data_IF_546797152177
#
_entry.id   IF_546797152177
#
_cell.length_a   1.000
_cell.length_b   1.000
_cell.length_c   1.000
_cell.angle_alpha   90.00
_cell.angle_beta   90.00
_cell.angle_gamma   90.00
#
_symmetry.space_group_name_H-M   'P 1'
#
loop_
_entity.id
_entity.type
_entity.pdbx_description
1 polymer ?
#
# COMPACT_ATOMS: atom_id res chain seq x y z
N UNK A 1 14.23 -23.81 -17.76
CA UNK A 1 13.72 -24.35 -16.89
C UNK A 1 13.07 -22.99 -16.25
N UNK A 2 11.89 -22.44 -16.83
CA UNK A 2 11.12 -21.12 -16.66
C UNK A 2 9.38 -21.36 -15.95
N UNK A 3 9.38 -22.06 -14.97
CA UNK A 3 7.72 -22.57 -14.87
C UNK A 3 7.44 -22.40 -13.29
N UNK A 4 7.61 -21.00 -12.75
CA UNK A 4 7.32 -20.35 -11.47
C UNK A 4 6.80 -19.01 -12.17
N UNK A 5 5.65 -18.61 -12.41
CA UNK A 5 5.03 -17.60 -13.15
C UNK A 5 3.90 -18.20 -12.25
N UNK A 6 3.80 -18.67 -11.13
CA UNK A 6 2.98 -18.86 -10.28
C UNK A 6 2.70 -17.66 -9.31
N UNK A 7 1.41 -17.53 -8.68
CA UNK A 7 0.98 -16.63 -7.25
C UNK A 7 2.06 -17.57 -6.61
N UNK A 8 3.37 -17.05 -5.94
CA UNK A 8 3.91 -17.56 -4.55
C UNK A 8 2.44 -17.89 -3.52
N UNK A 9 2.38 -18.88 -3.04
CA UNK A 9 1.60 -18.98 -1.81
C UNK A 9 1.85 -18.15 -0.55
N UNK A 10 2.77 -17.96 -0.21
CA UNK A 10 3.14 -16.81 0.51
C UNK A 10 2.91 -15.38 0.08
N UNK A 11 2.28 -14.87 -1.30
CA UNK A 11 1.33 -13.86 -1.66
C UNK A 11 0.28 -13.99 -1.07
N UNK A 12 -0.28 -15.02 -1.50
CA UNK A 12 -1.93 -15.55 -1.16
C UNK A 12 -2.02 -15.17 0.23
N UNK A 13 -1.18 -15.11 0.78
CA UNK A 13 -1.32 -15.67 2.55
C UNK A 13 -0.92 -14.01 2.69
N UNK A 14 0.45 -13.49 2.75
CA UNK A 14 0.52 -12.42 3.53
C UNK A 14 0.12 -10.96 2.79
N UNK A 15 -0.70 -11.13 1.64
CA UNK A 15 -1.47 -9.79 1.55
C UNK A 15 -2.61 -9.29 1.86
N UNK A 16 -3.28 -10.43 1.56
CA UNK A 16 -4.93 -10.31 2.49
C UNK A 16 -4.54 -10.32 4.57
N UNK A 17 -3.78 -10.84 5.01
CA UNK A 17 -3.29 -10.64 6.35
C UNK A 17 -2.89 -9.35 6.46
N UNK A 18 -2.11 -8.64 5.63
CA UNK A 18 -1.63 -7.10 5.94
C UNK A 18 -2.88 -6.33 5.52
N UNK A 19 -3.47 -6.50 4.33
CA UNK A 19 -4.60 -5.85 3.85
C UNK A 19 -5.87 -6.16 4.99
N UNK A 20 -6.19 -7.07 5.62
CA UNK A 20 -7.02 -7.10 6.72
C UNK A 20 -6.67 -6.49 7.96
N UNK A 21 -5.71 -6.20 8.29
CA UNK A 21 -5.47 -5.81 9.36
C UNK A 21 -5.42 -4.03 9.33
N UNK A 22 -4.83 -3.31 8.27
CA UNK A 22 -5.77 -2.12 7.68
C UNK A 22 -7.42 -1.89 7.39
N UNK A 23 -7.42 -2.83 6.64
CA UNK A 23 -9.68 -2.75 6.65
C UNK A 23 -10.04 -2.94 7.72
N UNK A 24 -9.83 -3.41 9.20
CA UNK A 24 -10.28 -3.89 10.30
C UNK A 24 -10.10 -1.91 11.41
N UNK A 25 -8.49 -1.63 11.20
CA UNK A 25 -8.30 -0.38 11.94
C UNK A 25 -8.69 0.42 10.91
N UNK A 26 -9.22 0.89 10.05
CA UNK A 26 -9.81 2.01 9.08
C UNK A 26 -11.16 1.60 9.21
N UNK A 27 -11.91 0.99 9.64
CA UNK A 27 -13.33 0.58 9.51
C UNK A 27 -13.52 0.93 11.21
N UNK A 28 -12.87 0.64 12.19
CA UNK A 28 -12.98 0.97 13.66
C UNK A 28 -12.40 2.59 13.34
N UNK A 29 -11.72 3.19 13.08
CA UNK A 29 -11.57 4.19 12.79
C UNK A 29 -12.65 5.53 12.31
N UNK A 30 -13.37 4.74 11.26
CA UNK A 30 -14.50 5.47 10.66
C UNK A 30 -15.63 5.42 11.39
N UNK A 31 -16.16 4.66 12.39
CA UNK A 31 -17.08 4.41 13.84
C UNK A 31 -16.99 5.47 14.75
N UNK A 32 -15.42 5.38 15.17
CA UNK A 32 -15.32 6.38 16.09
C UNK A 32 -14.01 6.84 15.96
N UNK A 33 -13.59 8.23 15.69
CA UNK A 33 -13.05 8.95 14.84
C UNK A 33 -12.41 9.91 15.94
N UNK A 34 -12.89 10.59 17.53
CA UNK A 34 -12.84 11.31 18.23
C UNK A 34 -11.30 11.36 18.87
N UNK A 35 -10.84 9.76 19.21
CA UNK A 35 -10.30 9.57 20.23
C UNK A 35 -8.86 9.74 19.19
N UNK A 36 -8.76 9.43 17.75
CA UNK A 36 -7.76 9.39 17.07
C UNK A 36 -7.46 11.08 16.63
N UNK A 37 -8.29 11.71 16.73
CA UNK A 37 -8.47 12.91 16.26
C UNK A 37 -7.59 13.88 17.10
N UNK A 38 -8.18 13.76 18.87
CA UNK A 38 -7.50 13.89 19.85
C UNK A 38 -5.81 13.68 20.54
N UNK A 39 -6.10 12.36 19.77
CA UNK A 39 -4.61 11.90 19.94
C UNK A 39 -3.67 12.73 18.82
N UNK A 40 -3.96 12.77 17.58
CA UNK A 40 -3.37 13.13 16.60
C UNK A 40 -3.42 14.87 16.55
N UNK A 41 -3.86 15.62 16.99
CA UNK A 41 -4.24 16.95 17.14
C UNK A 41 -2.77 17.79 17.19
N UNK A 42 -1.76 17.68 18.39
CA UNK A 42 -0.57 17.84 18.62
C UNK A 42 0.08 17.75 17.41
N UNK A 43 0.36 16.48 16.82
CA UNK A 43 0.94 16.75 15.67
C UNK A 43 0.65 17.31 14.43
N UNK A 44 -0.95 16.87 14.10
CA UNK A 44 -1.53 17.82 12.92
C UNK A 44 -0.89 19.62 13.23
N UNK A 45 -1.23 19.80 14.55
CA UNK A 45 -0.97 21.42 14.89
C UNK A 45 0.70 21.62 14.32
N UNK A 46 1.78 20.90 14.86
CA UNK A 46 2.90 21.03 14.05
C UNK A 46 3.12 20.48 12.38
N UNK A 47 2.22 19.81 11.65
CA UNK A 47 2.20 19.76 10.16
C UNK A 47 1.66 20.81 9.85
N UNK A 48 0.95 21.84 10.14
CA UNK A 48 -0.05 22.76 9.55
C UNK A 48 1.20 24.31 9.64
N UNK A 49 2.39 24.20 10.94
CA UNK A 49 3.13 24.86 10.92
C UNK A 49 3.99 25.07 9.28
N UNK A 50 3.85 23.90 8.98
CA UNK A 50 4.84 23.78 7.18
C UNK A 50 3.85 23.38 6.36
N UNK A 51 2.81 23.24 6.46
CA UNK A 51 1.69 22.95 5.58
C UNK A 51 0.81 23.53 5.63
N UNK A 52 0.61 24.99 5.31
CA UNK A 52 -0.91 26.23 6.00
C UNK A 52 -1.76 25.62 4.57
N UNK A 53 -1.71 24.99 3.93
CA UNK A 53 -2.90 24.47 3.07
C UNK A 53 -3.62 23.05 3.48
N UNK A 54 -3.16 22.47 4.94
CA UNK A 54 -3.64 21.45 5.49
C UNK A 54 -5.03 22.06 6.27
N UNK A 55 -6.81 21.49 6.49
CA UNK A 55 -7.41 21.55 6.91
C UNK A 55 -7.47 21.54 8.26
N UNK A 56 -8.12 22.74 8.98
CA UNK A 56 -8.17 22.76 10.19
C UNK A 56 -9.08 21.53 10.93
N UNK A 57 -9.77 20.72 10.40
CA UNK A 57 -10.67 19.62 10.96
C UNK A 57 -9.93 18.54 11.04
N UNK A 58 -9.20 18.07 12.49
CA UNK A 58 -8.26 17.02 12.81
C UNK A 58 -9.36 15.34 12.81
N UNK A 59 -10.89 15.96 12.78
CA UNK A 59 -11.68 14.20 12.80
C UNK A 59 -11.66 14.14 11.08
N UNK A 60 -11.54 15.27 10.24
CA UNK A 60 -11.63 15.03 8.89
C UNK A 60 -10.71 14.49 8.13
N UNK A 61 -9.15 14.91 8.73
CA UNK A 61 -7.75 14.02 8.56
C UNK A 61 -7.72 13.09 8.64
N UNK A 62 -8.38 12.61 10.29
CA UNK A 62 -8.27 11.18 10.46
C UNK A 62 -9.11 10.28 9.67
N UNK A 63 -10.67 10.70 9.48
CA UNK A 63 -11.38 10.22 8.44
C UNK A 63 -10.67 9.43 7.01
N UNK A 64 -10.26 10.79 6.29
CA UNK A 64 -9.67 10.77 5.25
C UNK A 64 -8.33 9.70 5.33
N UNK A 65 -7.80 9.45 6.02
CA UNK A 65 -6.95 8.61 6.44
C UNK A 65 -7.27 7.21 7.15
N UNK A 66 -8.45 6.99 7.50
CA UNK A 66 -9.06 5.97 7.61
C UNK A 66 -9.60 5.60 6.23
N UNK A 67 -10.04 6.08 5.34
CA UNK A 67 -10.60 5.94 4.22
C UNK A 67 -9.40 5.18 2.89
N UNK A 68 -8.42 5.95 3.28
CA UNK A 68 -6.90 5.40 2.65
C UNK A 68 -7.23 3.88 3.49
N UNK A 69 -7.32 3.64 4.22
CA UNK A 69 -6.54 1.90 4.90
C UNK A 69 -7.20 1.23 4.66
N UNK A 70 -8.97 1.42 4.50
CA UNK A 70 -9.92 0.56 4.23
C UNK A 70 -9.52 0.76 2.52
N UNK A 71 -9.52 1.41 1.64
CA UNK A 71 -9.73 1.16 0.21
C UNK A 71 -8.34 0.57 -0.86
N UNK A 72 -7.18 1.02 0.26
CA UNK A 72 -5.89 0.65 -0.19
C UNK A 72 -5.59 -1.07 0.57
N UNK A 73 -6.21 -0.98 1.93
CA UNK A 73 -6.34 -2.51 2.04
C UNK A 73 -7.08 -3.51 1.45
N UNK A 74 -7.96 -3.14 1.29
CA UNK A 74 -9.04 -3.84 0.47
C UNK A 74 -8.46 -3.96 -1.11
N UNK A 75 -7.76 -3.51 -1.66
CA UNK A 75 -7.38 -3.13 -2.94
C UNK A 75 -5.57 -4.21 -2.75
N UNK A 76 -5.36 -4.03 -1.54
CA UNK A 76 -4.15 -4.75 -1.45
C UNK A 76 -4.66 -6.63 -1.08
N UNK A 77 -5.15 -6.86 -0.31
CA UNK A 77 -6.28 -8.10 -0.12
C UNK A 77 -6.81 -9.05 -1.29
N UNK A 78 -7.68 -7.93 -1.98
CA UNK A 78 -8.28 -8.54 -3.63
C UNK A 78 -7.21 -8.77 -4.44
N UNK A 79 -5.69 -8.60 -4.54
CA UNK A 79 -4.65 -8.43 -5.56
C UNK A 79 -4.51 -7.59 -6.76
N UNK A 80 -5.39 -6.68 -6.37
CA UNK A 80 -5.54 -5.15 -7.12
C UNK A 80 -4.76 -4.13 -7.03
N UNK A 81 -3.70 -3.87 -7.92
CA UNK A 81 -2.68 -3.07 -7.68
C UNK A 81 -2.02 -2.64 -6.58
N UNK A 82 -0.96 -4.27 -5.91
CA UNK A 82 -0.65 -4.34 -4.67
C UNK A 82 0.38 -3.33 -4.55
N UNK A 83 1.04 -2.44 -5.61
CA UNK A 83 2.17 -1.56 -4.91
C UNK A 83 1.86 -0.67 -5.02
N UNK A 84 0.73 -0.09 -5.46
CA UNK A 84 0.21 1.48 -5.21
C UNK A 84 -0.49 1.41 -3.99
N UNK A 85 -1.17 -0.11 -3.16
CA UNK A 85 -2.24 -0.26 -2.57
C UNK A 85 -1.15 -0.16 -1.13
N UNK A 86 0.48 -1.19 -1.11
CA UNK A 86 0.87 -1.11 -0.32
C UNK A 86 1.84 0.09 0.29
N UNK A 87 1.95 0.83 -0.93
CA UNK A 87 2.36 2.77 -1.01
C UNK A 87 1.87 3.15 -0.26
N UNK A 88 0.35 3.62 -0.13
CA UNK A 88 -0.66 4.23 0.18
C UNK A 88 -0.83 3.56 1.59
N UNK A 89 -0.84 2.97 1.86
CA UNK A 89 -0.55 2.00 3.21
C UNK A 89 0.34 2.19 4.24
N UNK A 90 1.85 2.57 3.34
CA UNK A 90 3.21 2.32 3.82
C UNK A 90 3.30 3.71 4.37
N UNK A 91 2.97 4.76 3.22
CA UNK A 91 2.54 6.86 3.57
C UNK A 91 1.44 6.91 4.88
N UNK A 92 0.46 6.02 4.78
CA UNK A 92 -0.48 6.33 6.06
C UNK A 92 0.03 5.93 6.96
N UNK A 93 0.81 4.98 7.22
CA UNK A 93 1.12 4.15 8.77
C UNK A 93 2.47 5.66 9.41
N UNK A 94 3.37 6.23 8.32
CA UNK A 94 3.93 6.97 9.22
C UNK A 94 3.59 8.18 9.82
N UNK A 95 2.83 9.31 9.48
CA UNK A 95 2.20 9.70 10.26
C UNK A 95 1.43 9.19 11.47
N UNK A 96 0.60 8.05 10.86
CA UNK A 96 -0.06 7.59 12.77
C UNK A 96 1.00 7.31 13.69
N UNK A 97 1.82 7.00 13.22
CA UNK A 97 3.15 5.98 13.85
C UNK A 97 3.79 7.08 14.77
N UNK A 98 3.76 8.06 14.03
CA UNK A 98 4.49 9.69 14.66
C UNK A 98 3.76 10.13 15.61
N UNK A 99 2.52 9.90 15.01
CA UNK A 99 0.98 10.92 16.13
C UNK A 99 1.08 10.16 17.39
N UNK A 100 0.69 8.88 17.32
CA UNK A 100 0.40 7.87 18.17
C UNK A 100 1.14 7.27 19.25
N UNK A 101 2.52 7.65 19.16
CA UNK A 101 3.61 6.57 19.94
C UNK A 101 5.05 7.85 19.77
N UNK A 102 4.96 8.52 20.53
CA UNK A 102 6.40 9.33 20.37
C UNK A 102 6.75 8.62 22.40
N UNK A 103 7.30 7.37 21.80
CA UNK A 103 8.52 7.06 23.02
C UNK A 103 9.21 7.43 23.47
N UNK A 104 9.58 8.79 23.21
CA UNK A 104 10.60 9.26 23.51
C UNK A 104 9.90 10.76 24.44
N UNK A 105 9.12 10.66 24.47
CA UNK A 105 8.31 12.04 25.15
C UNK A 105 8.09 11.25 26.78
N UNK A 106 7.91 9.73 26.95
CA UNK A 106 7.41 9.14 28.20
C UNK A 106 8.70 8.87 28.99
N UNK A 107 8.71 9.81 30.34
CA UNK A 107 9.61 9.14 31.36
C UNK A 107 9.91 8.17 32.34
N UNK A 108 8.65 7.65 32.38
CA UNK A 108 8.31 6.48 32.92
C UNK A 108 8.65 5.31 32.10
N UNK A 109 10.07 4.31 32.60
CA UNK A 109 10.54 3.14 31.50
C UNK A 109 9.66 1.94 31.37
N UNK A 110 8.64 1.79 31.93
CA UNK A 110 7.34 0.97 32.05
C UNK A 110 6.86 1.34 30.40
N UNK A 111 6.34 2.68 30.60
CA UNK A 111 5.22 3.12 29.45
C UNK A 111 6.46 3.45 28.06
N UNK A 112 7.90 3.79 28.29
CA UNK A 112 8.57 3.95 27.19
C UNK A 112 9.00 2.60 26.74
N UNK A 113 8.94 1.46 27.22
CA UNK A 113 9.22 0.17 26.97
C UNK A 113 7.74 -0.35 25.93
N UNK A 114 6.44 0.18 26.45
CA UNK A 114 5.07 -0.02 25.71
C UNK A 114 5.44 0.46 24.21
N UNK A 115 5.31 1.80 24.12
CA UNK A 115 5.42 2.20 23.12
C UNK A 115 6.43 2.31 22.27
N UNK A 116 7.81 1.64 22.47
CA UNK A 116 8.61 1.07 21.96
C UNK A 116 8.27 -0.40 20.91
N UNK A 117 7.25 -0.91 21.92
CA UNK A 117 6.75 -2.26 21.29
C UNK A 117 5.50 -2.10 20.09
N UNK A 118 4.67 -1.10 19.99
CA UNK A 118 3.95 -0.32 19.48
C UNK A 118 5.03 0.54 18.18
N UNK A 119 5.89 0.99 18.29
CA UNK A 119 6.69 1.58 17.06
C UNK A 119 7.18 0.39 16.11
N UNK A 120 8.05 -0.62 17.01
CA UNK A 120 8.55 -1.75 16.73
C UNK A 120 7.13 -2.68 15.88
N UNK A 121 6.54 -2.89 15.81
CA UNK A 121 4.81 -3.61 15.67
C UNK A 121 5.02 -2.79 13.97
N UNK A 122 4.89 -1.64 14.19
CA UNK A 122 4.47 -0.49 13.00
C UNK A 122 5.64 -0.65 12.09
N UNK A 123 6.66 -0.29 12.43
CA UNK A 123 8.43 -1.02 11.83
C UNK A 123 7.74 -2.17 11.07
N UNK A 124 7.81 -3.08 11.55
CA UNK A 124 7.39 -4.80 11.00
C UNK A 124 5.93 -4.75 9.82
N UNK A 125 4.96 -4.06 10.20
CA UNK A 125 4.46 -3.98 9.51
C UNK A 125 4.66 -2.81 7.77
N UNK A 126 5.51 -2.04 8.17
CA UNK A 126 5.92 -1.11 7.24
C UNK A 126 7.11 -1.97 6.32
N UNK A 127 7.88 -3.11 7.20
CA UNK A 127 8.75 -3.66 6.52
C UNK A 127 7.85 -4.59 5.98
N UNK A 128 6.72 -5.42 6.00
CA UNK A 128 5.39 -6.34 5.01
C UNK A 128 5.10 -5.36 4.06
N UNK A 129 4.63 -4.17 3.98
CA UNK A 129 4.45 -3.63 2.99
C UNK A 129 5.53 -3.33 1.59
N UNK A 130 7.06 -3.03 1.85
CA UNK A 130 8.30 -2.64 1.39
C UNK A 130 8.27 -4.11 0.84
N UNK A 131 7.98 -4.92 1.44
CA UNK A 131 8.45 -6.42 0.43
C UNK A 131 7.67 -6.29 -0.45
N UNK A 132 5.90 -6.03 -0.61
CA UNK A 132 4.91 -6.30 -1.45
C UNK A 132 5.31 -5.38 -2.55
N UNK A 133 6.30 -4.16 -2.17
CA UNK A 133 6.19 -2.94 -3.50
C UNK A 133 7.68 -3.50 -3.87
N UNK A 134 9.05 -4.30 -3.41
CA UNK A 134 9.81 -4.91 -3.79
C UNK A 134 9.17 -6.44 -4.78
N UNK A 135 7.93 -6.75 -4.19
CA UNK A 135 8.06 -8.25 -4.94
C UNK A 135 8.05 -8.17 -6.10
N UNK A 136 8.55 -8.89 -6.74
CA UNK A 136 9.28 -9.53 -8.63
C UNK A 136 8.05 -9.72 -9.18
N UNK A 137 7.05 -9.69 -8.69
CA UNK A 137 5.43 -10.70 -9.74
C UNK A 137 5.35 -9.58 -10.61
N UNK A 138 5.94 -8.37 -10.84
CA UNK A 138 5.09 -7.00 -11.49
C UNK A 138 6.33 -7.63 -12.47
N UNK A 139 7.95 -7.32 -12.42
CA UNK A 139 8.32 -7.27 -13.56
C UNK A 139 8.49 -8.73 -14.39
N UNK A 140 7.55 -9.99 -14.00
CA UNK A 140 7.15 -10.75 -14.76
C UNK A 140 5.56 -11.14 -15.52
N UNK A 141 5.24 -10.02 -14.53
CA UNK A 141 3.80 -9.60 -15.35
C UNK A 141 3.97 -8.59 -16.53
N UNK A 142 4.73 -7.34 -16.36
CA UNK A 142 5.34 -6.65 -17.17
C UNK A 142 5.69 -7.15 -18.38
N UNK A 143 6.93 -8.35 -18.35
CA UNK A 143 7.39 -8.78 -19.06
C UNK A 143 6.79 -9.47 -20.00
N UNK A 144 5.67 -10.15 -19.82
CA UNK A 144 4.83 -11.40 -19.81
C UNK A 144 3.69 -10.21 -21.17
N UNK A 145 2.93 -9.05 -20.55
CA UNK A 145 2.32 -8.30 -21.61
C UNK A 145 3.05 -7.94 -22.65
N UNK A 146 4.49 -7.61 -22.06
CA UNK A 146 5.69 -6.62 -23.29
C UNK A 146 5.42 -8.11 -24.66
N UNK A 147 5.85 -9.57 -23.77
CA UNK A 147 6.08 -10.14 -24.84
C UNK A 147 4.81 -10.61 -25.78
N UNK A 148 3.64 -10.75 -25.29
CA UNK A 148 2.38 -10.88 -25.73
C UNK A 148 2.36 -9.49 -27.13
N UNK A 149 2.48 -8.48 -26.78
CA UNK A 149 2.41 -7.18 -27.68
C UNK A 149 3.28 -7.58 -28.90
N UNK A 150 4.46 -8.01 -28.35
CA UNK A 150 5.25 -8.52 -29.72
C UNK A 150 5.19 -9.27 -30.33
N UNK A 151 4.55 -10.17 -29.71
CA UNK A 151 3.73 -11.66 -30.60
C UNK A 151 2.58 -11.00 -31.40
N UNK A 152 1.63 -10.42 -30.88
CA UNK A 152 0.87 -9.67 -32.21
C UNK A 152 1.53 -9.01 -32.79
N UNK A 153 2.08 -7.99 -32.31
CA UNK A 153 2.63 -7.20 -33.96
C UNK A 153 3.14 -7.87 -35.12
N UNK A 154 3.90 -8.55 -34.77
CA UNK A 154 4.60 -9.91 -35.05
C UNK A 154 4.00 -10.49 -36.37
N UNK A 155 2.90 -11.08 -35.64
CA UNK A 155 1.85 -12.16 -36.59
C UNK A 155 0.65 -11.41 -37.71
N UNK A 156 1.03 -9.76 -37.34
CA UNK A 156 0.29 -8.91 -38.18
C UNK A 156 1.09 -8.59 -39.25
N UNK A 157 2.58 -8.21 -38.92
CA UNK A 157 3.33 -8.26 -39.99
C UNK A 157 3.48 -9.54 -41.01
N UNK A 158 3.91 -10.63 -40.58
CA UNK A 158 3.85 -12.30 -41.55
C UNK A 158 2.19 -12.09 -41.80
N UNK A 159 0.88 -11.97 -41.40
CA UNK A 159 -0.09 -11.98 -42.52
C UNK A 159 -0.06 -11.13 -43.53
N UNK A 160 0.23 -9.90 -43.27
CA UNK A 160 0.62 -8.60 -44.28
C UNK A 160 1.09 -8.75 -45.18
N UNK A 161 2.54 -10.00 -45.25
CA UNK A 161 3.29 -10.43 -46.26
C UNK A 161 2.82 -11.43 -47.22
N UNK A 162 1.71 -12.18 -46.36
CA UNK A 162 1.17 -13.74 -47.18
C UNK A 162 0.33 -12.88 -47.75
N UNK A 163 -0.90 -12.03 -47.66
CA UNK A 163 -1.99 -11.11 -48.28
C UNK A 163 -1.67 -10.64 -49.78
N UNK A 164 -0.14 -10.03 -49.34
CA UNK A 164 0.32 -8.91 -50.37
C UNK A 164 1.02 -10.26 -51.80
N UNK A 165 1.81 -11.34 -51.85
CA UNK A 165 2.13 -12.41 -52.22
C UNK A 165 1.00 -13.13 -52.96
N UNK A 166 0.07 -13.03 -52.67
CA UNK A 166 -1.59 -13.87 -53.33
C UNK A 166 -2.21 -12.84 -54.19
N UNK A 167 -2.06 -11.52 -54.65
CA UNK A 167 -3.13 -10.64 -54.69
C UNK A 167 -1.84 -10.25 -56.19
N UNK A 168 -0.91 -11.13 -56.36
CA UNK A 168 0.11 -10.45 -57.31
C UNK A 168 0.16 -11.28 -58.24
N UNK A 169 -0.32 -12.52 -58.62
CA UNK A 169 -0.62 -13.64 -59.71
C UNK A 169 -2.04 -13.72 -60.46
#
# INVERSE_FOLDING_TARGET
>A
MWKYARMTPLHLVARPLLGTFFVSAGMETMSEPDPRAELAGPFLARLRERLPALPDDDVLLVRVNAAVQVLAGALLTAGRAPRTAALALAASLVPTTLAGHPFWEHEDPAQRAAHRTQLAKNGAVLGGLLSVVSDAGHQARAHAWRSRARRRGSRCGKSGKKGAHLSAG
#
